data_IF_160373320168
#
_entry.id   IF_160373320168
#
_cell.length_a   1.000
_cell.length_b   1.000
_cell.length_c   1.000
_cell.angle_alpha   90.00
_cell.angle_beta   90.00
_cell.angle_gamma   90.00
#
_symmetry.space_group_name_H-M   'P 1'
#
loop_
_entity.id
_entity.type
_entity.pdbx_description
1 polymer ?
#
# COMPACT_ATOMS: atom_id res chain seq x y z
N UNK A 1 -4.96 -5.84 5.18
CA UNK A 1 -4.59 -4.48 4.79
C UNK A 1 -3.36 -4.00 4.25
N UNK A 2 -3.29 -2.75 3.55
CA UNK A 2 -2.16 -2.78 2.57
C UNK A 2 -1.54 -1.72 3.38
N UNK A 3 0.08 -1.99 3.78
CA UNK A 3 0.68 -0.85 4.87
C UNK A 3 0.90 -0.04 4.13
N UNK A 4 1.75 1.10 5.13
CA UNK A 4 2.81 2.27 4.57
C UNK A 4 4.11 2.02 5.28
N UNK A 5 5.01 3.03 4.99
CA UNK A 5 6.31 3.23 5.92
C UNK A 5 6.03 4.25 6.49
N UNK A 6 6.74 4.55 7.50
CA UNK A 6 6.93 5.14 8.61
C UNK A 6 6.31 6.62 8.36
N UNK A 7 7.08 7.14 7.04
CA UNK A 7 7.17 8.79 6.51
C UNK A 7 5.65 8.96 5.93
N UNK A 8 4.38 7.80 5.49
CA UNK A 8 3.47 7.64 4.95
C UNK A 8 3.43 7.27 3.52
N UNK A 9 4.54 6.99 2.88
CA UNK A 9 4.29 5.91 1.69
C UNK A 9 3.84 5.12 1.56
N UNK A 10 2.95 4.21 0.58
CA UNK A 10 2.53 3.14 0.22
C UNK A 10 4.29 2.15 0.27
N UNK A 11 3.87 0.83 1.13
CA UNK A 11 4.48 0.08 0.80
C UNK A 11 4.28 -1.42 -0.31
N UNK A 12 2.92 -0.59 -1.04
CA UNK A 12 2.64 -1.76 -2.37
C UNK A 12 2.89 -0.83 -3.35
N UNK A 13 3.93 -1.32 -4.42
CA UNK A 13 4.32 -0.69 -5.37
C UNK A 13 4.10 -1.50 -6.72
N UNK A 14 2.92 -2.03 -6.81
CA UNK A 14 1.98 -2.39 -7.92
C UNK A 14 3.22 -3.40 -8.76
N UNK A 15 3.73 -4.28 -7.93
CA UNK A 15 4.26 -5.60 -8.73
C UNK A 15 3.41 -6.56 -9.65
N UNK A 16 2.26 -6.50 -8.65
CA UNK A 16 0.87 -8.03 -9.00
C UNK A 16 1.51 -9.17 -9.01
N UNK A 17 2.30 -9.49 -8.55
CA UNK A 17 2.61 -10.79 -7.72
C UNK A 17 1.94 -11.45 -6.58
N UNK A 18 0.85 -10.71 -5.85
CA UNK A 18 -0.04 -11.17 -5.08
C UNK A 18 -1.39 -11.61 -5.64
N UNK A 19 -1.86 -10.55 -7.08
CA UNK A 19 -2.62 -11.17 -7.98
C UNK A 19 -2.25 -12.83 -8.49
N UNK A 20 -0.95 -12.75 -9.19
CA UNK A 20 -0.71 -14.08 -9.41
C UNK A 20 -0.30 -14.73 -8.83
N UNK A 21 -0.26 -14.87 -6.83
CA UNK A 21 0.19 -15.86 -6.57
C UNK A 21 -1.52 -16.10 -6.32
N UNK A 22 -2.64 -15.37 -6.30
CA UNK A 22 -3.81 -15.85 -5.99
C UNK A 22 -5.02 -17.10 -6.82
N UNK A 23 -4.99 -18.05 -5.44
CA UNK A 23 -4.90 -19.48 -6.75
C UNK A 23 -7.43 -18.70 -7.29
N UNK A 24 -7.19 -18.36 -5.91
CA UNK A 24 -9.08 -17.88 -6.50
C UNK A 24 -9.24 -16.90 -7.46
N UNK A 25 -8.18 -16.16 -7.96
CA UNK A 25 -8.43 -14.92 -8.58
C UNK A 25 -9.05 -13.35 -8.41
N UNK A 26 -9.26 -13.38 -7.24
CA UNK A 26 -9.69 -12.50 -6.33
C UNK A 26 -9.06 -11.57 -6.16
N UNK A 27 -7.88 -11.16 -6.68
CA UNK A 27 -6.96 -9.88 -6.76
C UNK A 27 -6.53 -9.35 -7.51
N UNK A 28 -7.22 -7.88 -8.16
CA UNK A 28 -6.87 -7.08 -9.19
C UNK A 28 -5.42 -6.00 -8.55
N UNK A 29 -4.75 -6.05 -9.77
CA UNK A 29 -3.68 -4.56 -9.60
C UNK A 29 -3.03 -4.15 -10.94
N UNK A 30 -3.10 -2.56 -10.52
CA UNK A 30 -2.68 -2.24 -12.00
C UNK A 30 -2.06 -1.05 -11.59
N UNK A 31 -0.36 -1.05 -11.57
CA UNK A 31 0.75 0.00 -11.24
C UNK A 31 0.98 0.82 -12.07
N UNK A 32 1.63 1.87 -11.42
CA UNK A 32 1.84 2.93 -12.39
C UNK A 32 3.32 3.69 -12.24
N UNK A 33 3.83 4.43 -12.81
CA UNK A 33 5.15 5.03 -12.63
C UNK A 33 4.53 6.11 -11.54
N UNK A 34 6.05 6.21 -10.87
CA UNK A 34 5.85 7.78 -9.81
C UNK A 34 6.26 8.58 -10.61
N UNK A 35 6.05 9.77 -10.10
CA UNK A 35 6.91 11.39 -10.56
C UNK A 35 8.10 11.72 -9.76
N UNK A 36 8.97 12.16 -10.01
CA UNK A 36 10.23 13.01 -9.70
C UNK A 36 9.47 13.63 -8.64
N UNK A 37 9.63 13.59 -7.49
CA UNK A 37 8.73 14.33 -5.92
C UNK A 37 7.68 13.95 -5.70
N UNK A 38 6.70 13.35 -6.54
CA UNK A 38 5.44 13.13 -6.14
C UNK A 38 5.21 11.29 -5.97
N UNK A 39 6.40 11.05 -5.14
CA UNK A 39 6.22 9.67 -4.85
C UNK A 39 4.61 9.37 -4.00
N UNK A 40 4.55 7.96 -4.24
CA UNK A 40 2.97 7.56 -3.45
C UNK A 40 3.65 6.15 -2.89
N UNK A 41 4.49 5.52 -3.42
CA UNK A 41 5.20 3.94 -2.90
C UNK A 41 6.98 4.41 -3.00
N UNK A 42 7.92 4.39 -2.21
CA UNK A 42 9.18 4.23 -2.87
C UNK A 42 9.84 3.30 -4.16
N UNK A 43 10.74 4.08 -4.71
CA UNK A 43 11.17 3.57 -5.99
C UNK A 43 10.74 4.26 -6.95
N UNK A 44 10.34 3.37 -8.53
CA UNK A 44 10.04 4.10 -9.69
C UNK A 44 8.39 3.70 -10.05
N UNK A 45 7.58 2.50 -9.05
CA UNK A 45 6.31 2.22 -9.40
C UNK A 45 5.41 2.33 -7.98
N UNK A 46 4.31 2.52 -8.22
CA UNK A 46 3.18 2.07 -7.04
C UNK A 46 1.86 1.49 -7.30
N UNK A 47 0.93 0.90 -6.63
CA UNK A 47 -0.33 0.28 -6.92
C UNK A 47 -1.18 1.65 -6.79
N UNK A 48 -1.36 1.83 -8.45
CA UNK A 48 -2.66 2.74 -8.61
C UNK A 48 -3.57 2.16 -8.66
N UNK A 49 -4.31 1.10 -9.12
CA UNK A 49 -5.53 -0.01 -8.34
C UNK A 49 -4.63 -1.07 -7.84
N UNK A 50 -6.03 -0.91 -6.63
CA UNK A 50 -5.70 -2.41 -5.64
C UNK A 50 -7.51 -2.57 -5.66
N UNK A 51 -7.35 -4.16 -6.02
CA UNK A 51 -8.95 -4.44 -5.49
C UNK A 51 -8.50 -5.99 -4.78
N UNK A 52 -9.84 -6.27 -3.57
CA UNK A 52 -10.00 -7.58 -3.43
C UNK A 52 -11.15 -7.98 -3.39
N UNK A 53 -11.36 -8.99 -4.34
CA UNK A 53 -12.86 -9.06 -3.99
C UNK A 53 -13.49 -10.85 -3.21
N UNK A 54 -13.48 -9.89 -1.71
CA UNK A 54 -13.60 -11.12 -0.67
C UNK A 54 -14.48 -12.04 -0.68
N UNK A 55 -16.27 -12.24 -1.64
CA UNK A 55 -16.76 -13.11 -2.44
C UNK A 55 -16.20 -14.24 -3.37
N UNK A 56 -14.58 -13.71 -3.24
CA UNK A 56 -13.89 -15.08 -3.98
C UNK A 56 -12.65 -15.64 -3.07
N UNK A 57 -12.16 -14.61 -2.32
CA UNK A 57 -10.89 -14.82 -1.38
C UNK A 57 -11.15 -15.83 -0.84
N UNK A 58 -10.09 -16.91 -0.49
CA UNK A 58 -10.15 -18.45 0.27
C UNK A 58 -9.34 -17.75 1.23
N UNK A 59 -9.03 -16.71 1.90
CA UNK A 59 -8.07 -16.14 2.66
C UNK A 59 -7.04 -17.24 2.54
N UNK A 60 -6.09 -17.69 2.16
CA UNK A 60 -5.04 -18.44 2.16
C UNK A 60 -3.46 -18.06 2.55
N UNK A 61 -3.66 -16.55 2.56
CA UNK A 61 -2.76 -16.08 2.77
C UNK A 61 -1.09 -16.29 1.41
N UNK A 62 -1.31 -16.60 0.56
CA UNK A 62 -0.45 -16.94 -0.24
C UNK A 62 -0.21 -15.44 -1.14
N UNK A 63 -0.90 -14.56 -1.17
CA UNK A 63 -0.55 -13.07 -1.36
C UNK A 63 0.35 -12.61 -0.89
N UNK A 64 0.51 -12.73 0.89
CA UNK A 64 1.29 -12.27 1.66
C UNK A 64 2.44 -12.71 1.45
N UNK A 65 2.66 -14.02 1.42
CA UNK A 65 4.14 -14.58 0.76
C UNK A 65 4.68 -14.31 -0.08
N UNK A 66 3.85 -14.02 -0.96
CA UNK A 66 4.73 -13.72 -2.51
C UNK A 66 5.08 -11.73 -2.46
N UNK A 67 4.41 -11.18 -1.34
CA UNK A 67 4.49 -9.95 -1.55
C UNK A 67 6.23 -9.66 -1.65
N UNK A 68 7.41 -9.05 -2.01
CA UNK A 68 8.23 -8.94 -2.56
C UNK A 68 8.49 -7.60 -1.29
N UNK A 69 7.59 -6.70 -0.45
CA UNK A 69 8.13 -5.60 0.51
C UNK A 69 7.09 -5.94 1.73
N UNK A 70 6.63 -6.58 1.51
CA UNK A 70 5.36 -6.81 2.77
C UNK A 70 4.31 -6.10 2.97
N UNK A 71 3.79 -5.35 1.66
CA UNK A 71 2.92 -4.64 1.93
C UNK A 71 1.71 -4.85 2.41
N UNK A 72 1.38 -6.34 2.43
CA UNK A 72 -0.67 -6.53 2.70
C UNK A 72 -0.24 -7.31 3.91
N UNK A 73 -0.98 -7.47 4.21
CA UNK A 73 -1.26 -8.14 5.65
C UNK A 73 -2.31 -8.31 6.47
N UNK A 74 -3.13 -9.91 6.78
CA UNK A 74 -3.84 -10.29 7.18
C UNK A 74 -4.43 -9.84 8.61
N UNK A 75 -5.24 -8.97 8.70
CA UNK A 75 -5.83 -8.43 9.94
C UNK A 75 -6.42 -9.85 10.82
N UNK A 76 -7.37 -9.19 11.86
CA UNK A 76 -7.67 -9.89 12.84
C UNK A 76 -9.78 -9.94 12.44
N UNK A 77 -9.39 -9.21 11.65
CA UNK A 77 -10.80 -8.28 11.01
C UNK A 77 -12.04 -9.44 10.28
N UNK A 78 -12.79 -10.14 11.14
CA UNK A 78 -13.44 -11.08 10.46
C UNK A 78 -14.91 -10.61 10.41
N UNK A 79 -15.36 -9.86 11.21
CA UNK A 79 -16.90 -9.43 10.77
C UNK A 79 -16.88 -8.75 9.47
N UNK A 80 -16.89 -9.08 8.28
CA UNK A 80 -17.45 -8.30 6.98
C UNK A 80 -18.20 -8.72 6.29
N UNK A 81 -19.44 -9.31 6.96
CA UNK A 81 -20.78 -9.55 6.65
C UNK A 81 -21.29 -7.86 5.92
N UNK A 82 -21.43 -7.99 5.04
CA UNK A 82 -22.72 -6.61 4.08
C UNK A 82 -23.69 -7.55 3.12
N UNK A 83 -24.72 -6.98 2.76
CA UNK A 83 -25.62 -7.28 2.52
C UNK A 83 -25.87 -6.62 0.87
N UNK A 84 -25.28 -6.40 0.42
CA UNK A 84 -24.63 -5.91 -1.29
C UNK A 84 -23.52 -6.68 -1.71
N UNK A 85 -23.66 -7.30 -2.71
CA UNK A 85 -22.15 -7.78 -3.98
C UNK A 85 -21.17 -7.37 -3.90
N UNK A 86 -21.18 -5.70 -4.04
CA UNK A 86 -20.49 -4.60 -4.25
C UNK A 86 -19.58 -4.12 -3.37
N UNK A 87 -20.11 -3.82 -1.99
CA UNK A 87 -19.68 -4.02 -0.77
C UNK A 87 -18.53 -4.72 -0.42
N UNK A 88 -18.50 -6.17 -0.85
CA UNK A 88 -17.21 -6.95 -0.83
C UNK A 88 -16.13 -6.99 -1.97
N UNK A 89 -15.89 -6.06 -2.60
CA UNK A 89 -15.14 -5.69 -3.33
C UNK A 89 -14.71 -4.08 -2.82
N UNK A 90 -13.42 -4.59 -2.34
CA UNK A 90 -12.78 -4.01 -1.44
C UNK A 90 -11.90 -3.01 -2.34
N UNK A 91 -11.77 -1.62 -2.31
CA UNK A 91 -10.92 -0.96 -3.62
C UNK A 91 -9.31 -0.69 -2.41
N UNK A 92 -8.53 0.02 -3.27
CA UNK A 92 -7.43 0.39 -2.35
C UNK A 92 -7.25 1.54 -1.32
N UNK A 93 -8.44 2.57 -1.37
CA UNK A 93 -8.86 3.22 -0.01
C UNK A 93 -8.66 2.44 1.03
N UNK A 94 -10.30 1.76 0.84
CA UNK A 94 -10.82 0.62 1.55
C UNK A 94 -9.72 -0.66 2.59
N UNK A 95 -7.94 -0.65 2.07
CA UNK A 95 -7.68 -1.48 2.59
C UNK A 95 -6.46 -0.58 2.45
N UNK A 96 -5.99 0.52 2.91
CA UNK A 96 -5.58 1.41 2.95
C UNK A 96 -4.62 1.67 4.55
N UNK A 97 -3.58 1.20 4.76
CA UNK A 97 -3.66 1.39 6.49
C UNK A 97 -4.12 3.36 6.92
N UNK A 98 -4.40 3.20 7.88
CA UNK A 98 -4.41 4.91 8.28
C UNK A 98 -3.34 5.80 8.56
N UNK A 99 -3.28 6.83 7.79
CA UNK A 99 -1.88 7.66 8.77
C UNK A 99 -2.56 7.68 9.47
N UNK A 100 -0.91 7.33 10.39
CA UNK A 100 -0.15 7.87 11.95
C UNK A 100 0.04 9.38 12.46
N UNK A 101 -0.06 9.53 13.45
CA UNK A 101 0.28 11.03 14.14
C UNK A 101 2.20 10.71 13.40
N UNK A 102 2.37 11.74 12.61
CA UNK A 102 3.96 12.23 11.79
C UNK A 102 3.88 11.29 10.84
N UNK A 103 2.94 11.12 10.19
CA UNK A 103 2.97 10.49 8.62
C UNK A 103 2.66 11.65 7.63
N UNK A 104 2.92 11.53 6.80
CA UNK A 104 2.71 12.35 5.41
C UNK A 104 1.39 11.72 4.29
N UNK A 105 0.53 12.37 3.68
CA UNK A 105 -0.11 11.98 3.24
C UNK A 105 0.69 11.80 1.57
N UNK A 106 0.70 10.63 1.11
CA UNK A 106 1.27 10.68 -0.76
C UNK A 106 0.40 11.89 -1.54
N UNK A 107 0.81 12.13 -2.62
CA UNK A 107 2.34 11.80 -3.11
C UNK A 107 3.30 13.03 -1.94
N UNK A 108 4.71 12.43 -1.91
CA UNK A 108 5.62 13.33 -1.29
C UNK A 108 7.05 12.63 -1.86
N UNK A 109 8.06 13.48 -1.61
CA UNK A 109 9.02 13.11 -2.15
C UNK A 109 9.65 11.85 -1.25
N UNK A 110 10.60 10.94 -1.58
CA UNK A 110 11.21 9.86 -0.26
C UNK A 110 11.80 10.43 0.06
N UNK A 111 12.14 10.04 1.46
CA UNK A 111 12.79 10.44 2.71
C UNK A 111 14.68 11.10 2.32
N UNK A 112 14.72 12.20 2.75
CA UNK A 112 16.73 12.39 2.12
C UNK A 112 17.49 11.93 2.54
N UNK A 113 18.54 11.68 1.23
CA UNK A 113 19.63 10.84 0.58
C UNK A 113 19.19 9.64 1.01
N UNK A 114 18.16 8.93 1.50
CA UNK A 114 17.57 7.83 1.04
C UNK A 114 17.54 6.89 -0.53
N UNK A 115 17.32 6.00 -0.44
CA UNK A 115 16.93 5.14 -1.96
C UNK A 115 16.13 4.12 -1.27
N UNK A 116 15.03 3.84 -2.43
CA UNK A 116 13.96 2.23 -2.46
C UNK A 116 14.27 1.39 -1.50
N UNK A 117 16.00 0.89 -1.46
CA UNK A 117 16.55 -0.29 -0.93
C UNK A 117 16.43 0.20 0.50
N UNK A 118 16.68 1.50 1.09
CA UNK A 118 16.91 1.90 2.68
C UNK A 118 15.29 1.62 3.09
N UNK A 119 14.27 1.63 2.15
CA UNK A 119 12.71 1.45 2.88
C UNK A 119 12.16 0.43 3.02
N UNK A 120 12.44 -0.67 2.21
CA UNK A 120 12.49 -2.02 1.96
C UNK A 120 13.41 -2.61 3.48
N UNK A 121 14.61 -2.37 3.55
CA UNK A 121 15.40 -2.67 4.92
C UNK A 121 15.01 -1.85 6.31
N UNK A 122 13.92 -1.40 6.16
CA UNK A 122 13.43 -0.34 7.02
C UNK A 122 14.43 1.03 7.75
N UNK A 123 15.25 1.24 7.06
CA UNK A 123 15.91 2.25 7.40
C UNK A 123 15.49 3.49 7.73
N UNK A 124 14.33 3.91 7.36
CA UNK A 124 13.47 5.16 7.09
C UNK A 124 12.69 5.43 8.53
N UNK A 125 13.11 5.85 9.27
CA UNK A 125 12.94 5.84 10.83
C UNK A 125 11.37 6.69 10.91
N UNK A 126 11.00 7.60 10.55
CA UNK A 126 9.87 9.02 10.48
C UNK A 126 9.40 9.48 9.27
N UNK A 127 8.36 10.28 9.91
CA UNK A 127 8.14 11.38 8.34
C UNK A 127 9.35 12.06 8.00
N UNK A 128 8.77 12.03 6.40
CA UNK A 128 9.32 13.18 5.57
C UNK A 128 9.80 14.61 6.02
N UNK A 129 10.60 14.98 6.03
CA UNK A 129 11.15 16.54 6.79
C UNK A 129 10.11 17.32 6.12
N UNK A 130 9.61 17.10 5.26
CA UNK A 130 8.87 18.37 4.14
C UNK A 130 7.66 18.55 5.11
N UNK A 131 6.97 17.78 6.46
CA UNK A 131 5.75 18.22 6.82
C UNK A 131 5.97 19.71 7.74
N UNK A 132 6.78 20.28 7.96
CA UNK A 132 7.15 21.79 8.27
C UNK A 132 6.74 22.81 7.18
N UNK A 133 6.84 22.51 5.80
CA UNK A 133 6.40 23.38 4.85
C UNK A 133 4.91 23.23 4.32
N UNK A 134 4.18 23.22 5.34
CA UNK A 134 2.84 24.01 4.75
C UNK A 134 2.50 25.14 4.58
N UNK A 135 3.05 25.77 3.30
CA UNK A 135 2.89 27.26 3.23
C UNK A 135 1.06 28.07 3.70
N UNK A 136 1.37 28.55 4.60
CA UNK A 136 0.64 29.46 4.80
C UNK A 136 0.35 30.71 3.57
N UNK A 137 -0.09 30.55 2.33
CA UNK A 137 -0.80 31.57 1.69
C UNK A 137 -2.06 31.25 1.29
#
# INVERSE_FOLDING_TARGET
QLNRHPDGLEKCIGCELCAWACPADAIYVEGADNKPGEQFSPGERYGKVYQINYLRCIFCGLCIEACPTRALTMTNEYELADNTRGKLIFEKEDLLGPLRAGMVPPPHPMYPNTTDANYYRGEVPNAHPSQGVIKND
#
